data_IF_308329586042
#
_entry.id   IF_308329586042
#
_cell.length_a   1.000
_cell.length_b   1.000
_cell.length_c   1.000
_cell.angle_alpha   90.00
_cell.angle_beta   90.00
_cell.angle_gamma   90.00
#
_symmetry.space_group_name_H-M   'P 1'
#
loop_
_entity.id
_entity.type
_entity.pdbx_description
1 polymer ?
#
# COMPACT_ATOMS: atom_id res chain seq x y z
N UNK A 1 4.69 14.79 19.96
CA UNK A 1 3.65 14.79 19.61
C UNK A 1 3.56 15.51 18.04
N UNK A 2 2.73 15.18 17.20
CA UNK A 2 2.46 16.13 15.80
C UNK A 2 1.85 17.18 15.92
N UNK A 3 1.87 18.69 15.97
CA UNK A 3 1.16 19.52 15.83
C UNK A 3 0.96 19.99 14.42
N UNK A 4 0.05 20.90 14.30
CA UNK A 4 -0.03 21.59 12.79
C UNK A 4 1.26 22.14 12.22
N UNK A 5 1.65 22.91 13.07
CA UNK A 5 3.08 23.95 12.81
C UNK A 5 3.86 22.89 12.48
N UNK A 6 4.10 21.71 13.53
CA UNK A 6 4.76 20.86 13.03
C UNK A 6 4.88 19.70 12.09
N UNK A 7 3.92 19.94 11.37
CA UNK A 7 3.35 19.26 9.93
C UNK A 7 4.11 20.44 9.06
N UNK A 8 3.19 21.37 9.09
CA UNK A 8 3.48 22.28 7.85
C UNK A 8 5.33 22.76 7.98
N UNK A 9 5.92 23.03 8.69
CA UNK A 9 7.32 23.17 9.21
C UNK A 9 7.97 21.57 8.67
N UNK A 10 7.47 20.34 8.83
CA UNK A 10 8.04 19.03 8.00
C UNK A 10 7.54 18.91 6.63
N UNK A 11 6.64 19.62 6.31
CA UNK A 11 6.07 18.75 4.53
C UNK A 11 5.64 20.15 3.95
N UNK A 12 5.20 21.45 4.77
CA UNK A 12 4.93 22.43 4.08
C UNK A 12 3.42 22.61 3.77
N UNK A 13 2.58 21.33 4.65
CA UNK A 13 1.12 21.34 4.07
C UNK A 13 0.43 21.91 5.43
N UNK A 14 -0.40 22.88 4.93
CA UNK A 14 -1.06 23.86 5.92
C UNK A 14 -2.12 23.38 6.27
N UNK A 15 -2.04 23.43 8.20
CA UNK A 15 -3.64 22.72 8.98
C UNK A 15 -5.00 23.04 8.07
N UNK A 16 -5.18 23.83 7.05
CA UNK A 16 -6.30 24.58 6.80
C UNK A 16 -6.69 23.39 5.39
N UNK A 17 -5.64 22.88 4.65
CA UNK A 17 -5.58 22.13 3.79
C UNK A 17 -5.77 20.31 4.12
N UNK A 18 -5.08 20.68 5.21
CA UNK A 18 -5.52 18.87 5.99
C UNK A 18 -6.56 18.94 6.19
N UNK A 19 -7.48 20.18 7.02
CA UNK A 19 -9.05 20.12 7.74
C UNK A 19 -10.31 20.10 6.56
N UNK A 20 -9.49 20.51 5.02
CA UNK A 20 -10.59 20.35 4.22
C UNK A 20 -10.23 19.28 3.16
N UNK A 21 -9.51 18.46 3.05
CA UNK A 21 -9.39 17.26 2.57
C UNK A 21 -9.87 16.60 3.44
N UNK A 22 -9.73 16.15 4.87
CA UNK A 22 -10.16 15.41 5.71
C UNK A 22 -12.20 15.98 5.24
N UNK A 23 -12.66 17.12 5.72
CA UNK A 23 -13.79 17.33 5.38
C UNK A 23 -14.55 16.82 4.14
N UNK A 24 -13.73 17.20 3.33
CA UNK A 24 -13.89 16.17 1.62
C UNK A 24 -14.69 14.63 1.94
N UNK A 25 -13.67 14.03 2.42
CA UNK A 25 -13.37 12.55 2.33
C UNK A 25 -14.75 12.36 3.54
N UNK A 26 -14.62 13.11 4.74
CA UNK A 26 -15.69 12.56 4.98
C UNK A 26 -17.33 12.92 4.85
N UNK A 27 -17.66 13.83 3.92
CA UNK A 27 -18.51 14.37 3.54
C UNK A 27 -19.06 13.38 2.03
N UNK A 28 -17.91 13.03 1.78
CA UNK A 28 -18.19 11.70 0.31
C UNK A 28 -18.01 10.87 0.20
N UNK A 29 -18.69 9.80 0.89
CA UNK A 29 -17.93 8.34 1.83
C UNK A 29 -19.40 7.87 0.61
N UNK A 30 -19.27 6.62 0.45
CA UNK A 30 -18.05 5.42 0.53
C UNK A 30 -16.60 6.77 -0.62
N UNK A 31 -15.70 6.35 0.14
CA UNK A 31 -14.48 6.82 -1.30
C UNK A 31 -13.43 5.81 -1.10
N UNK A 32 -12.32 5.70 -2.06
CA UNK A 32 -11.70 5.13 -2.49
C UNK A 32 -9.92 5.34 -2.19
N UNK A 33 -9.15 5.08 -1.17
CA UNK A 33 -8.01 5.49 -1.05
C UNK A 33 -7.11 5.23 -2.24
N UNK A 34 -6.21 5.80 -3.16
CA UNK A 34 -5.51 5.04 -3.90
C UNK A 34 -4.21 5.46 -3.70
N UNK A 35 -3.20 4.84 -3.88
CA UNK A 35 -1.49 5.05 -4.15
C UNK A 35 -0.79 3.76 -4.56
N UNK A 36 0.10 4.62 -4.90
CA UNK A 36 1.42 4.02 -5.69
C UNK A 36 3.02 3.87 -4.94
N UNK A 37 3.82 3.47 -5.96
CA UNK A 37 5.02 3.37 -5.06
C UNK A 37 5.86 4.59 -3.99
N UNK A 38 5.05 6.15 -4.66
CA UNK A 38 5.43 6.79 -4.13
C UNK A 38 5.56 7.23 -2.14
N UNK A 39 4.16 6.59 -1.90
CA UNK A 39 3.78 6.39 -0.05
C UNK A 39 4.53 5.03 -0.07
N UNK A 40 4.86 4.22 -0.86
CA UNK A 40 5.24 2.91 -0.49
C UNK A 40 6.60 2.59 -0.44
N UNK A 41 7.14 2.95 -1.01
CA UNK A 41 8.54 3.03 -1.09
C UNK A 41 9.62 3.92 -0.67
N UNK A 42 9.27 3.75 0.96
CA UNK A 42 10.23 4.57 2.00
C UNK A 42 10.68 3.68 3.02
N UNK A 43 11.62 3.84 3.54
CA UNK A 43 12.12 3.49 5.10
C UNK A 43 10.91 3.14 5.52
N UNK A 44 9.92 4.27 5.86
CA UNK A 44 8.93 3.67 6.68
C UNK A 44 7.56 3.70 5.84
N UNK A 45 7.83 3.06 4.87
CA UNK A 45 6.38 2.62 3.89
C UNK A 45 5.47 2.05 4.94
N UNK A 46 6.17 0.94 5.41
CA UNK A 46 4.87 0.39 6.37
C UNK A 46 4.00 1.54 7.31
N UNK A 47 4.84 2.19 8.35
CA UNK A 47 4.01 3.29 8.53
C UNK A 47 2.71 4.27 8.39
N UNK A 48 3.33 4.61 6.73
CA UNK A 48 2.18 5.42 5.88
C UNK A 48 1.64 4.36 5.57
N UNK A 49 1.81 3.20 5.12
CA UNK A 49 0.53 2.73 4.60
C UNK A 49 -0.59 1.95 5.12
N UNK A 50 0.15 1.76 6.25
CA UNK A 50 -0.75 1.60 7.66
C UNK A 50 -1.71 2.81 8.34
N UNK A 51 -1.32 4.28 7.87
CA UNK A 51 -1.64 5.73 8.25
C UNK A 51 -3.00 5.57 7.23
N UNK A 52 -2.74 5.34 5.83
CA UNK A 52 -4.00 5.22 4.69
C UNK A 52 -5.15 4.76 5.69
N UNK A 53 -5.02 2.91 5.57
CA UNK A 53 -5.63 2.31 6.03
C UNK A 53 -6.40 2.73 7.10
N UNK A 54 -5.72 3.28 8.08
CA UNK A 54 -6.52 4.31 9.67
C UNK A 54 -7.45 4.93 9.46
N UNK A 55 -7.14 5.27 7.99
CA UNK A 55 -7.94 6.99 7.76
C UNK A 55 -9.02 6.51 6.91
N UNK A 56 -9.34 5.05 6.04
CA UNK A 56 -10.08 4.35 5.45
C UNK A 56 -11.18 3.77 6.62
N UNK A 57 -10.35 2.92 7.67
CA UNK A 57 -11.19 2.67 8.84
C UNK A 57 -11.86 3.35 9.43
N UNK A 58 -11.67 4.66 10.06
CA UNK A 58 -12.16 5.65 10.62
C UNK A 58 -13.47 6.23 9.76
N UNK A 59 -13.34 6.19 8.66
CA UNK A 59 -14.09 6.81 7.18
C UNK A 59 -15.16 5.54 7.45
N UNK A 60 -15.25 4.09 7.85
CA UNK A 60 -16.28 3.33 7.25
C UNK A 60 -16.54 2.70 6.04
N UNK A 61 -15.28 3.23 5.21
CA UNK A 61 -14.78 2.86 3.96
C UNK A 61 -14.44 0.78 3.52
N UNK A 62 -14.54 0.46 4.60
CA UNK A 62 -13.87 -0.44 4.13
C UNK A 62 -14.73 -1.82 4.66
N UNK A 63 -15.12 -2.88 3.25
CA UNK A 63 -16.17 -3.73 3.09
C UNK A 63 -17.09 -2.96 2.71
N UNK A 64 -17.58 -1.94 1.74
CA UNK A 64 -18.51 -1.67 1.44
C UNK A 64 -18.51 -1.11 -0.07
N UNK A 65 -19.13 -1.30 -1.15
CA UNK A 65 -18.66 -0.77 -2.26
C UNK A 65 -18.28 0.36 -2.39
N UNK A 66 -17.31 0.44 -3.43
CA UNK A 66 -16.75 2.05 -3.84
C UNK A 66 -15.79 2.68 -2.52
N UNK A 67 -15.78 1.39 -1.84
CA UNK A 67 -14.39 2.32 -0.51
C UNK A 67 -13.89 1.40 -0.85
N UNK A 68 -12.53 1.15 -0.04
CA UNK A 68 -11.36 1.07 0.12
C UNK A 68 -10.01 1.92 -0.22
N UNK A 69 -8.97 0.27 -0.16
CA UNK A 69 -7.82 1.12 -0.73
C UNK A 69 -7.29 0.46 -1.90
N UNK A 70 -6.69 0.63 -2.78
CA UNK A 70 -6.22 0.31 -4.08
C UNK A 70 -5.02 1.06 -4.55
N UNK A 71 -3.66 -0.05 -4.21
CA UNK A 71 -2.47 -0.26 -4.54
C UNK A 71 -2.35 -0.25 -5.96
N UNK A 72 -2.36 0.64 -7.28
CA UNK A 72 -1.54 0.54 -8.28
C UNK A 72 -0.17 0.08 -8.74
N UNK A 73 0.36 0.00 -7.24
CA UNK A 73 1.99 -0.47 -8.03
C UNK A 73 2.73 0.79 -9.06
N UNK A 74 3.76 0.07 -9.34
CA UNK A 74 4.72 1.05 -10.12
C UNK A 74 4.45 0.68 -11.76
N UNK A 75 4.84 -0.73 -12.41
CA UNK A 75 5.02 -1.17 -13.33
C UNK A 75 3.61 -2.13 -13.75
N UNK A 76 3.44 -2.23 -14.89
CA UNK A 76 2.13 -3.20 -15.21
C UNK A 76 2.35 -4.76 -15.08
N UNK A 77 1.46 -4.99 -13.94
CA UNK A 77 1.12 -6.41 -13.63
C UNK A 77 2.39 -6.53 -12.49
N UNK A 78 2.66 -5.57 -12.05
CA UNK A 78 3.57 -5.82 -10.42
C UNK A 78 3.17 -7.26 -10.11
N UNK A 79 2.01 -7.53 -9.43
CA UNK A 79 1.40 -8.38 -8.88
C UNK A 79 1.65 -9.71 -9.84
N UNK A 80 0.88 -10.08 -10.98
CA UNK A 80 1.72 -11.13 -11.74
C UNK A 80 3.20 -11.62 -11.93
N UNK A 81 3.94 -10.19 -12.20
CA UNK A 81 5.25 -10.75 -11.98
C UNK A 81 5.72 -11.32 -10.19
N UNK A 82 5.69 -10.63 -9.62
CA UNK A 82 5.50 -11.02 -8.38
C UNK A 82 4.92 -12.46 -7.96
N UNK A 83 4.00 -13.00 -8.37
CA UNK A 83 3.35 -14.66 -8.44
C UNK A 83 4.51 -15.40 -9.48
N UNK A 84 4.70 -14.55 -10.56
CA UNK A 84 6.17 -16.11 -11.32
C UNK A 84 6.84 -16.10 -10.42
N UNK A 85 7.28 -15.09 -9.79
CA UNK A 85 8.79 -15.16 -9.25
C UNK A 85 10.14 -14.79 -9.57
N UNK A 86 10.03 -13.63 -10.29
CA UNK A 86 11.09 -12.89 -10.77
C UNK A 86 11.76 -11.58 -9.70
N UNK A 87 11.81 -12.13 -8.48
CA UNK A 87 12.34 -11.81 -7.22
C UNK A 87 13.79 -12.61 -6.96
N UNK A 88 14.34 -12.01 -5.86
CA UNK A 88 15.78 -12.54 -5.80
C UNK A 88 15.58 -13.76 -4.40
N UNK A 89 14.29 -13.55 -3.57
CA UNK A 89 13.89 -13.87 -2.69
C UNK A 89 12.94 -15.40 -2.75
N UNK A 90 12.46 -15.46 -3.92
CA UNK A 90 10.94 -16.72 -3.82
C UNK A 90 11.16 -17.10 -5.64
N UNK A 91 10.66 -18.45 -5.76
CA UNK A 91 10.48 -19.10 -6.63
C UNK A 91 9.20 -18.74 -7.18
N UNK A 92 8.29 -19.23 -8.18
CA UNK A 92 7.03 -19.15 -8.78
C UNK A 92 6.12 -19.22 -7.76
N UNK A 93 5.23 -18.83 -7.62
CA UNK A 93 4.05 -19.16 -6.63
C UNK A 93 4.07 -18.97 -4.97
N UNK A 94 5.29 -17.65 -4.67
CA UNK A 94 5.93 -17.56 -3.24
C UNK A 94 6.24 -19.00 -2.60
N UNK A 95 7.14 -19.97 -3.39
CA UNK A 95 8.18 -20.73 -2.74
C UNK A 95 8.88 -19.83 -2.53
N UNK A 96 9.57 -20.44 -1.00
CA UNK A 96 10.82 -19.85 -0.49
C UNK A 96 12.36 -20.78 -1.47
N UNK A 97 13.17 -19.81 -1.45
CA UNK A 97 14.72 -20.77 -1.77
C UNK A 97 14.98 -21.59 -0.80
N UNK A 98 14.37 -23.00 -0.95
CA UNK A 98 14.99 -24.05 0.26
C UNK A 98 14.86 -25.20 -0.62
N UNK A 99 16.15 -26.38 -0.26
CA UNK A 99 16.36 -27.16 -0.46
C UNK A 99 15.07 -28.27 -1.20
N UNK A 100 13.85 -27.99 -0.48
CA UNK A 100 12.63 -28.88 -0.80
C UNK A 100 12.43 -28.59 -2.00
N UNK A 101 11.98 -26.44 -1.87
CA UNK A 101 11.65 -25.96 -3.20
C UNK A 101 12.36 -26.42 -4.44
N UNK A 102 13.45 -26.37 -4.88
CA UNK A 102 14.34 -26.48 -5.72
C UNK A 102 14.36 -27.83 -6.41
N UNK A 103 14.05 -28.65 -5.38
CA UNK A 103 14.12 -30.13 -5.70
C UNK A 103 12.22 -30.43 -6.14
N UNK A 104 11.80 -29.84 -5.53
CA UNK A 104 10.14 -29.81 -6.43
C UNK A 104 10.76 -29.28 -8.00
N UNK A 105 10.81 -27.70 -8.19
CA UNK A 105 10.74 -27.45 -9.40
C UNK A 105 11.74 -28.13 -10.34
N UNK A 106 12.81 -28.79 -9.60
CA UNK A 106 13.34 -29.61 -10.77
C UNK A 106 12.61 -30.99 -11.12
N UNK A 107 11.73 -31.59 -10.36
CA UNK A 107 11.31 -32.55 -10.80
C UNK A 107 9.69 -32.27 -11.73
N UNK A 108 9.37 -30.68 -11.45
CA UNK A 108 8.31 -30.51 -12.27
C UNK A 108 9.19 -29.66 -14.02
N UNK A 109 10.33 -29.23 -13.77
CA UNK A 109 10.37 -28.88 -14.79
C UNK A 109 11.48 -29.58 -15.45
N UNK A 110 11.90 -30.90 -15.13
CA UNK A 110 12.87 -31.12 -15.76
C UNK A 110 14.55 -30.99 -15.88
#
# INVERSE_FOLDING_TARGET
KWTPDKVEEACGVKEEQMARVAEMMAKNRPSTLVWCMGQTQHSIGNAMVRASCIVQLALGNVGVSGGGANIFRGHDNVQGATDVGPNPDSLPGYYGIAEGSWKHFANVWG
#
